data_IF_192499303798
#
_entry.id   IF_192499303798
#
_cell.length_a   1.000
_cell.length_b   1.000
_cell.length_c   1.000
_cell.angle_alpha   90.00
_cell.angle_beta   90.00
_cell.angle_gamma   90.00
#
_symmetry.space_group_name_H-M   'P 1'
#
loop_
_entity.id
_entity.type
_entity.pdbx_description
1 polymer ?
#
# COMPACT_ATOMS: atom_id res chain seq x y z
N UNK A 1 0.90 12.90 -35.63
CA UNK A 1 1.53 12.93 -34.55
C UNK A 1 0.38 13.38 -33.14
N UNK A 2 -0.33 12.61 -32.52
CA UNK A 2 -1.09 12.96 -31.39
C UNK A 2 -0.77 13.37 -30.11
N UNK A 3 -1.24 14.35 -29.66
CA UNK A 3 -0.67 15.03 -28.02
C UNK A 3 -0.89 13.88 -26.94
N UNK A 4 -0.16 12.65 -26.91
CA UNK A 4 -0.40 12.09 -25.54
C UNK A 4 -0.01 13.67 -24.28
N UNK A 5 -1.70 12.92 -23.81
CA UNK A 5 -1.64 13.87 -22.41
C UNK A 5 -0.62 13.04 -21.32
N UNK A 6 0.52 13.59 -20.61
CA UNK A 6 1.32 13.03 -19.56
C UNK A 6 0.27 11.99 -19.30
N UNK A 7 0.77 10.90 -19.27
CA UNK A 7 -0.21 9.80 -18.57
C UNK A 7 0.78 9.81 -16.93
N UNK A 8 -0.50 11.06 -16.43
CA UNK A 8 -0.09 11.11 -15.17
C UNK A 8 -0.09 9.93 -14.35
N UNK A 9 0.99 9.50 -13.32
CA UNK A 9 0.97 8.54 -12.36
C UNK A 9 -0.59 8.49 -11.56
N UNK A 10 -0.86 7.48 -12.33
CA UNK A 10 -2.63 7.18 -11.87
C UNK A 10 -3.03 7.75 -10.45
N UNK A 11 -3.88 9.01 -10.45
CA UNK A 11 -3.93 9.59 -9.54
C UNK A 11 -4.19 9.23 -7.95
N UNK A 12 -3.79 9.45 -6.64
CA UNK A 12 -3.21 9.35 -5.31
C UNK A 12 -4.68 7.83 -4.73
N UNK A 13 -5.21 7.16 -5.25
CA UNK A 13 -6.37 6.15 -5.36
C UNK A 13 -6.19 5.19 -3.71
N UNK A 14 -6.55 5.80 -3.03
CA UNK A 14 -7.04 4.99 -1.12
C UNK A 14 -5.98 3.85 -1.27
N UNK A 15 -4.45 4.15 -0.51
CA UNK A 15 -3.52 3.61 0.12
C UNK A 15 -4.02 2.94 1.05
N UNK A 16 -4.89 1.64 1.26
CA UNK A 16 -5.24 1.04 2.83
C UNK A 16 -4.40 0.20 2.47
N UNK A 17 -3.43 0.35 2.13
CA UNK A 17 -2.22 -1.56 1.61
C UNK A 17 -1.58 -1.74 3.44
N UNK A 18 -0.56 -1.11 3.92
CA UNK A 18 -0.93 -1.27 5.45
C UNK A 18 -2.10 -1.35 6.06
N UNK A 19 -3.01 -0.46 6.13
CA UNK A 19 -4.22 -1.14 7.07
C UNK A 19 -4.89 -2.21 6.72
N UNK A 20 -5.02 -2.68 5.50
CA UNK A 20 -5.78 -3.69 4.69
C UNK A 20 -4.60 -5.10 5.57
N UNK A 21 -3.46 -5.25 5.37
CA UNK A 21 -2.59 -5.92 5.38
C UNK A 21 -2.74 -6.62 7.26
N UNK A 22 -2.31 -5.15 7.76
CA UNK A 22 -2.33 -5.12 9.44
C UNK A 22 -3.94 -5.44 10.15
N UNK A 23 -4.74 -5.59 9.39
CA UNK A 23 -6.56 -6.04 9.65
C UNK A 23 -7.04 -7.41 9.08
N UNK A 24 -6.24 -7.83 7.60
CA UNK A 24 -6.77 -9.02 7.21
C UNK A 24 -5.61 -9.75 6.75
N UNK A 25 -4.55 -9.71 6.78
CA UNK A 25 -2.75 -10.31 6.53
C UNK A 25 -2.89 -9.97 4.97
N UNK A 26 -1.94 -10.58 4.27
CA UNK A 26 -1.35 -10.21 3.15
C UNK A 26 -1.92 -10.88 2.05
N UNK A 27 -2.70 -12.22 1.91
CA UNK A 27 -3.20 -12.82 1.27
C UNK A 27 -4.77 -12.05 0.63
N UNK A 28 -5.46 -11.94 1.75
CA UNK A 28 -6.80 -11.37 1.76
C UNK A 28 -6.65 -9.58 1.65
N UNK A 29 -5.12 -8.91 1.95
CA UNK A 29 -5.18 -7.54 1.21
C UNK A 29 -4.84 -7.51 -0.11
N UNK A 30 -3.88 -9.08 -0.71
CA UNK A 30 -3.64 -8.41 -2.15
C UNK A 30 -4.94 -9.00 -3.04
N UNK A 31 -5.45 -9.48 -2.45
CA UNK A 31 -7.06 -9.76 -3.18
C UNK A 31 -8.11 -8.85 -3.33
N UNK A 32 -7.81 -8.11 -2.55
CA UNK A 32 -8.91 -6.88 -2.19
C UNK A 32 -8.22 -5.55 -2.73
N UNK A 33 -7.00 -5.49 -2.62
CA UNK A 33 -6.41 -4.40 -3.68
C UNK A 33 -5.95 -4.86 -5.10
N UNK A 34 -5.99 -5.78 -5.69
CA UNK A 34 -6.04 -6.34 -6.52
C UNK A 34 -7.49 -6.12 -7.35
N UNK A 35 -8.84 -6.49 -6.54
CA UNK A 35 -9.95 -6.21 -7.37
C UNK A 35 -10.50 -4.77 -6.85
N UNK A 36 -10.01 -4.79 -5.87
CA UNK A 36 -10.54 -2.44 -5.72
C UNK A 36 -9.89 -2.16 -6.91
N UNK A 37 -8.46 -2.32 -7.31
CA UNK A 37 -7.89 -1.91 -8.41
C UNK A 37 -9.08 -2.33 -9.74
N UNK A 38 -9.15 -3.02 -9.78
CA UNK A 38 -9.91 -3.45 -10.90
C UNK A 38 -11.36 -2.85 -11.24
N UNK A 39 -11.89 -2.98 -10.03
CA UNK A 39 -13.76 -2.29 -10.06
C UNK A 39 -13.24 -0.95 -10.30
N UNK A 40 -12.12 -0.04 -10.06
CA UNK A 40 -12.04 0.88 -10.25
C UNK A 40 -11.60 1.65 -11.01
N UNK A 41 -10.59 0.62 -12.42
CA UNK A 41 -10.47 0.70 -13.53
C UNK A 41 -12.25 0.21 -14.60
N UNK A 42 -12.82 -0.46 -14.10
CA UNK A 42 -13.82 -0.64 -14.57
C UNK A 42 -15.17 0.13 -14.73
N UNK A 43 -15.28 1.08 -13.19
CA UNK A 43 -16.41 2.22 -13.28
C UNK A 43 -16.00 3.04 -13.05
N UNK A 44 -14.73 4.07 -13.10
CA UNK A 44 -14.28 5.14 -12.62
C UNK A 44 -13.11 5.44 -13.79
N UNK A 45 -11.79 4.65 -14.09
CA UNK A 45 -10.52 4.62 -14.66
C UNK A 45 -10.44 3.88 -15.99
N UNK A 46 -11.01 3.60 -17.10
CA UNK A 46 -11.12 2.46 -18.20
C UNK A 46 -9.98 3.03 -19.02
N UNK A 47 -9.57 3.96 -18.82
CA UNK A 47 -8.19 4.23 -19.68
C UNK A 47 -6.84 3.78 -18.84
N UNK A 48 -6.94 3.54 -17.46
CA UNK A 48 -6.03 2.13 -16.32
C UNK A 48 -6.11 1.26 -17.00
N UNK A 49 -7.13 0.42 -17.15
CA UNK A 49 -7.06 -0.93 -17.97
C UNK A 49 -6.12 -1.72 -18.45
N UNK A 50 -5.66 -1.07 -19.64
CA UNK A 50 -4.67 -1.64 -20.09
C UNK A 50 -2.72 -1.92 -19.57
N UNK A 51 -3.39 -0.73 -18.03
CA UNK A 51 -1.76 -0.35 -17.18
C UNK A 51 -2.52 -1.03 -16.24
N UNK A 52 -3.59 -2.13 -15.92
CA UNK A 52 -3.51 -2.74 -14.96
C UNK A 52 -2.64 -3.27 -13.94
N UNK A 53 -2.09 -4.79 -15.11
CA UNK A 53 -0.92 -5.18 -14.67
C UNK A 53 0.21 -4.47 -14.03
N UNK A 54 0.23 -3.57 -14.45
CA UNK A 54 1.41 -2.19 -13.81
C UNK A 54 1.19 -1.94 -12.20
N UNK A 55 -0.04 -1.73 -12.57
CA UNK A 55 -0.78 -1.00 -11.21
C UNK A 55 -0.84 -1.69 -10.06
N UNK A 56 -1.21 -3.05 -10.28
CA UNK A 56 -1.45 -3.73 -9.79
C UNK A 56 -0.01 -4.41 -9.03
N UNK A 57 0.85 -4.46 -9.74
CA UNK A 57 2.22 -5.10 -9.16
C UNK A 57 2.62 -3.65 -8.47
N UNK A 58 2.62 -2.75 -8.53
CA UNK A 58 2.85 -1.34 -7.89
C UNK A 58 2.52 -1.80 -6.43
N UNK A 59 0.89 -2.26 -5.97
CA UNK A 59 0.33 -2.71 -5.06
C UNK A 59 0.94 -3.86 -4.71
N UNK A 60 1.54 -4.96 -5.00
CA UNK A 60 1.55 -6.21 -4.37
C UNK A 60 3.01 -6.54 -4.16
N UNK A 61 3.79 -5.94 -4.86
CA UNK A 61 4.91 -6.11 -4.71
C UNK A 61 5.46 -5.17 -3.12
N UNK A 62 5.50 -4.02 -2.80
CA UNK A 62 5.21 -3.78 -1.82
C UNK A 62 4.95 -4.29 -0.51
N UNK A 63 3.11 -4.81 -0.76
CA UNK A 63 2.89 -5.50 -0.11
C UNK A 63 3.90 -6.43 0.71
N UNK A 64 3.94 -7.33 -0.24
CA UNK A 64 4.96 -8.50 -0.15
C UNK A 64 6.44 -8.44 0.63
N UNK A 65 6.80 -6.72 0.60
CA UNK A 65 8.02 -7.35 0.86
C UNK A 65 7.59 -6.83 2.27
N UNK A 66 6.77 -5.57 2.78
CA UNK A 66 6.19 -5.17 4.24
C UNK A 66 5.76 -6.62 4.69
N UNK A 67 5.58 -7.39 4.01
CA UNK A 67 5.35 -8.64 4.76
C UNK A 67 6.50 -9.58 5.24
N UNK A 68 7.74 -9.58 4.51
CA UNK A 68 8.84 -10.25 4.77
C UNK A 68 9.26 -8.89 6.11
N UNK A 69 9.42 -7.97 5.89
CA UNK A 69 9.75 -7.20 7.19
C UNK A 69 8.97 -7.04 8.09
N UNK A 70 7.80 -7.73 8.13
CA UNK A 70 7.03 -7.50 9.32
C UNK A 70 7.24 -8.32 10.28
N UNK A 71 7.56 -9.97 9.25
CA UNK A 71 8.11 -11.22 9.84
C UNK A 71 9.28 -10.81 10.36
N UNK A 72 10.09 -10.03 10.28
CA UNK A 72 11.13 -9.69 11.09
C UNK A 72 11.42 -8.32 12.28
N UNK A 73 10.23 -8.14 11.93
CA UNK A 73 10.30 -6.64 13.55
C UNK A 73 9.24 -7.24 14.49
N UNK A 74 8.05 -8.16 13.80
CA UNK A 74 7.00 -8.12 14.83
C UNK A 74 7.29 -9.60 15.09
N UNK A 75 7.14 -9.95 16.56
CA UNK A 75 6.78 -11.06 17.06
C UNK A 75 6.31 -11.97 16.36
N UNK A 76 6.33 -13.51 16.46
CA UNK A 76 5.12 -14.32 15.72
C UNK A 76 4.38 -14.23 16.89
N UNK A 77 3.07 -14.06 16.79
CA UNK A 77 1.58 -14.45 17.71
C UNK A 77 1.00 -12.95 18.27
N UNK A 78 1.81 -11.73 17.90
CA UNK A 78 1.47 -10.45 18.15
C UNK A 78 -0.17 -10.20 17.60
N UNK A 79 -0.70 -9.74 18.14
CA UNK A 79 -2.01 -9.01 17.92
C UNK A 79 -1.59 -7.73 17.38
N UNK A 80 -2.63 -7.41 16.45
CA UNK A 80 -2.32 -5.67 15.84
C UNK A 80 -2.54 -4.81 16.82
N UNK A 81 -3.15 -4.98 17.82
CA UNK A 81 -3.22 -3.81 19.03
C UNK A 81 -1.78 -3.64 19.52
N UNK A 82 -0.81 -5.22 20.06
CA UNK A 82 -0.01 -5.06 20.66
C UNK A 82 1.22 -4.60 20.05
N UNK A 83 1.22 -4.60 18.59
CA UNK A 83 2.14 -3.78 17.91
C UNK A 83 2.47 -2.22 18.55
N UNK A 84 4.05 -2.18 18.45
CA UNK A 84 4.33 -1.26 18.59
C UNK A 84 4.15 0.44 17.58
N UNK A 85 4.06 1.66 18.17
CA UNK A 85 3.61 2.67 17.11
C UNK A 85 5.15 2.70 16.33
N UNK A 86 6.39 2.40 16.78
CA UNK A 86 7.43 2.46 15.72
C UNK A 86 7.34 1.35 14.45
N UNK A 87 6.80 0.46 15.26
CA UNK A 87 6.51 -1.05 13.90
C UNK A 87 5.68 -0.68 13.14
N UNK A 88 4.25 -0.02 13.13
CA UNK A 88 3.71 0.47 12.48
C UNK A 88 4.03 1.25 11.16
N UNK A 89 4.18 2.46 12.32
CA UNK A 89 5.20 3.47 11.31
C UNK A 89 6.52 2.81 10.61
N UNK A 90 7.35 1.52 10.66
CA UNK A 90 8.11 1.04 9.99
C UNK A 90 7.25 0.69 8.87
N UNK A 91 6.42 -0.09 9.07
CA UNK A 91 5.49 -1.05 7.95
C UNK A 91 5.35 -0.27 7.03
N UNK A 92 4.21 0.65 7.37
CA UNK A 92 3.82 1.99 6.37
C UNK A 92 4.76 2.65 5.74
N UNK A 93 6.10 2.97 6.03
CA UNK A 93 7.02 3.55 5.28
C UNK A 93 7.84 2.22 4.61
N UNK A 94 7.93 1.29 4.89
CA UNK A 94 8.39 0.39 3.97
C UNK A 94 7.35 0.27 2.92
N UNK A 95 6.29 0.33 2.77
CA UNK A 95 5.12 -0.23 1.85
C UNK A 95 4.75 1.13 1.17
N UNK A 96 4.85 2.26 1.32
CA UNK A 96 5.73 3.41 0.60
C UNK A 96 6.51 3.80 -0.34
N UNK A 97 7.80 3.37 0.50
CA UNK A 97 8.90 3.24 -0.15
C UNK A 97 9.17 1.92 -1.55
N UNK A 98 8.71 1.23 -0.88
CA UNK A 98 8.28 0.10 -1.59
C UNK A 98 7.59 0.57 -3.45
N UNK A 99 6.58 1.21 -3.07
CA UNK A 99 5.52 1.47 -4.00
C UNK A 99 6.53 2.63 -5.20
N UNK A 100 7.56 3.66 -4.50
CA UNK A 100 8.10 4.50 -5.24
C UNK A 100 9.34 3.96 -5.73
N UNK A 101 9.66 2.75 -5.04
CA UNK A 101 10.66 1.94 -6.09
C UNK A 101 10.07 1.18 -6.93
N UNK A 102 8.82 0.96 -6.79
CA UNK A 102 8.55 -0.22 -8.23
C UNK A 102 8.04 0.75 -9.12
N UNK A 103 7.38 1.94 -9.11
CA UNK A 103 7.41 2.69 -9.70
C UNK A 103 8.78 3.14 -10.73
N UNK A 104 9.68 3.36 -9.82
CA UNK A 104 10.91 3.82 -10.71
C UNK A 104 11.78 2.24 -11.14
N UNK A 105 11.26 1.67 -11.26
CA UNK A 105 11.38 0.32 -11.68
C UNK A 105 10.80 0.15 -12.82
N UNK A 106 8.97 0.28 -12.76
CA UNK A 106 8.70 0.59 -14.18
C UNK A 106 8.40 1.82 -15.28
N UNK A 107 9.70 2.69 -14.34
CA UNK A 107 9.58 4.26 -15.50
C UNK A 107 10.73 3.82 -16.11
N UNK A 108 12.07 3.46 -15.27
CA UNK A 108 13.42 3.22 -15.95
C UNK A 108 12.63 1.94 -16.89
N UNK A 109 12.23 0.85 -16.90
CA UNK A 109 12.00 -0.34 -17.69
C UNK A 109 11.63 0.20 -18.70
N UNK A 110 10.29 1.14 -19.26
CA UNK A 110 9.50 1.64 -19.86
C UNK A 110 9.76 2.69 -21.05
N UNK A 111 10.50 3.80 -20.14
CA UNK A 111 10.94 4.93 -20.33
C UNK A 111 12.76 4.83 -21.04
N UNK A 112 13.26 4.25 -20.16
CA UNK A 112 14.80 3.90 -19.99
C UNK A 112 15.82 4.56 -19.21
N UNK A 113 16.95 4.71 -18.90
CA UNK A 113 17.53 4.79 -18.06
C UNK A 113 18.55 6.32 -18.35
N UNK A 114 17.58 7.22 -18.38
CA UNK A 114 17.80 8.88 -18.28
C UNK A 114 17.77 9.91 -17.06
N UNK A 115 18.59 10.78 -17.28
CA UNK A 115 18.18 11.88 -16.50
C UNK A 115 17.27 13.04 -16.48
N UNK A 116 15.95 12.29 -17.47
CA UNK A 116 14.88 12.76 -17.84
C UNK A 116 13.87 12.08 -16.88
N UNK A 117 14.07 10.63 -17.30
CA UNK A 117 13.32 9.70 -16.40
C UNK A 117 13.51 9.75 -14.73
N UNK A 118 14.43 10.04 -14.60
CA UNK A 118 15.17 9.94 -13.26
C UNK A 118 14.70 11.52 -12.52
N UNK A 119 14.26 12.70 -13.64
CA UNK A 119 13.28 13.86 -13.13
C UNK A 119 12.23 13.36 -12.56
N UNK A 120 11.50 13.13 -14.00
CA UNK A 120 10.07 12.35 -13.39
C UNK A 120 9.94 11.50 -12.62
N UNK A 121 10.55 10.83 -12.46
CA UNK A 121 10.78 9.98 -10.92
C UNK A 121 10.63 10.53 -9.78
N UNK A 122 11.86 11.58 -9.63
CA UNK A 122 11.67 12.67 -8.49
C UNK A 122 10.38 13.66 -7.94
N UNK A 123 9.84 14.30 -9.30
CA UNK A 123 8.68 14.73 -9.65
C UNK A 123 7.71 14.33 -8.70
N UNK A 124 6.96 12.51 -9.22
CA UNK A 124 6.29 11.84 -8.74
C UNK A 124 6.27 11.53 -7.28
N UNK A 125 7.80 11.38 -6.92
CA UNK A 125 7.77 11.01 -5.43
C UNK A 125 7.74 11.93 -4.39
N UNK A 126 8.22 13.19 -5.11
CA UNK A 126 8.12 14.46 -4.59
C UNK A 126 6.19 14.82 -4.22
N UNK A 127 5.28 14.78 -5.07
CA UNK A 127 4.27 14.90 -5.13
C UNK A 127 3.07 13.80 -4.41
N UNK A 128 3.74 12.50 -4.63
CA UNK A 128 3.15 11.40 -3.92
C UNK A 128 3.24 11.65 -2.72
N UNK A 129 4.23 11.78 -2.20
CA UNK A 129 4.96 11.32 -0.69
C UNK A 129 4.14 12.93 0.38
N UNK A 130 3.85 14.25 -0.34
CA UNK A 130 3.21 14.96 0.34
C UNK A 130 1.86 14.64 0.80
N UNK A 131 1.05 13.67 -0.30
CA UNK A 131 -0.14 13.26 0.70
C UNK A 131 -0.27 12.11 1.49
N UNK A 132 0.62 11.21 0.94
CA UNK A 132 0.84 10.02 1.72
C UNK A 132 1.47 9.62 3.17
N UNK A 133 2.09 11.01 3.37
CA UNK A 133 2.91 11.00 4.59
C UNK A 133 1.53 11.27 5.33
N UNK A 134 0.16 11.29 5.16
CA UNK A 134 -0.93 11.30 6.26
C UNK A 134 -1.37 9.78 6.58
N UNK A 135 -1.16 8.83 5.81
CA UNK A 135 -1.55 7.77 5.78
C UNK A 135 -0.84 7.05 7.30
N UNK A 136 0.44 7.22 7.38
CA UNK A 136 1.19 6.29 8.75
C UNK A 136 -0.05 7.14 9.95
N UNK A 137 0.03 8.35 9.72
CA UNK A 137 -1.15 9.13 11.49
C UNK A 137 -2.17 8.54 11.32
N UNK A 138 -2.73 8.36 9.91
CA UNK A 138 -4.19 7.55 9.90
C UNK A 138 -4.05 6.64 10.06
N UNK A 139 -3.07 5.32 10.06
CA UNK A 139 -2.41 3.89 10.81
C UNK A 139 -1.90 4.01 11.78
N UNK A 140 -2.18 5.01 12.67
CA UNK A 140 -1.02 5.26 14.17
C UNK A 140 -2.57 5.51 14.62
N UNK A 141 -3.84 6.31 14.41
CA UNK A 141 -5.23 6.79 14.58
C UNK A 141 -5.57 5.64 14.43
N UNK A 142 -6.30 4.95 13.43
CA UNK A 142 -6.60 3.27 14.04
C UNK A 142 -6.34 2.76 14.36
N UNK A 143 -4.80 2.91 14.72
CA UNK A 143 -4.32 2.08 16.25
C UNK A 143 -4.70 2.59 17.47
N UNK A 144 -4.94 3.36 17.71
CA UNK A 144 -5.37 4.48 19.05
C UNK A 144 -6.84 4.34 19.11
N UNK A 145 -7.44 4.00 17.89
CA UNK A 145 -9.00 3.93 18.26
C UNK A 145 -9.17 2.37 18.32
N UNK A 146 -8.82 1.10 17.58
CA UNK A 146 -8.71 -0.34 18.07
C UNK A 146 -8.21 -0.44 19.43
N UNK A 147 -7.22 -0.23 20.10
CA UNK A 147 -6.93 -0.16 21.32
C UNK A 147 -8.19 0.81 23.00
N UNK A 148 -8.82 1.32 22.29
CA UNK A 148 -9.99 1.89 22.62
C UNK A 148 -10.72 1.41 22.92
N UNK A 149 -11.26 0.19 22.14
CA UNK A 149 -12.43 -0.50 22.08
C UNK A 149 -13.00 -1.58 23.07
N UNK A 150 -13.29 -1.68 23.66
CA UNK A 150 -13.63 -2.33 24.88
C UNK A 150 -13.98 -4.34 24.02
N UNK A 151 -12.88 -5.36 24.56
CA UNK A 151 -12.79 -6.78 24.15
C UNK A 151 -14.30 -6.70 23.36
N UNK A 152 -15.01 -6.55 22.38
CA UNK A 152 -15.98 -7.51 21.85
C UNK A 152 -15.59 -8.92 21.71
N UNK A 153 -16.06 -9.82 21.96
CA UNK A 153 -15.81 -11.25 22.08
C UNK A 153 -16.32 -11.84 20.99
N UNK A 154 -16.86 -11.41 19.75
CA UNK A 154 -17.88 -12.02 18.88
C UNK A 154 -17.41 -12.04 17.42
N UNK A 155 -16.70 -13.60 16.77
CA UNK A 155 -17.43 -13.80 15.50
C UNK A 155 -16.94 -13.20 14.23
N UNK A 156 -16.10 -14.44 13.79
CA UNK A 156 -15.87 -13.63 11.87
C UNK A 156 -14.76 -12.42 11.84
N UNK A 157 -14.33 -12.13 13.00
CA UNK A 157 -13.43 -11.14 13.14
C UNK A 157 -11.94 -11.29 14.08
N UNK A 158 -12.49 -12.29 14.92
CA UNK A 158 -11.78 -12.99 16.23
C UNK A 158 -10.74 -13.94 15.92
N UNK A 159 -9.96 -13.80 14.54
CA UNK A 159 -9.16 -14.71 14.03
C UNK A 159 -7.94 -14.31 14.27
N UNK A 160 -7.77 -12.90 13.70
CA UNK A 160 -6.71 -12.18 13.76
C UNK A 160 -6.40 -11.27 14.61
N UNK A 161 -7.73 -10.74 14.73
CA UNK A 161 -7.90 -9.07 15.94
C UNK A 161 -7.26 -9.81 17.32
N UNK A 162 -7.44 -11.32 18.14
CA UNK A 162 -7.25 -11.58 19.12
C UNK A 162 -6.65 -12.85 19.38
N UNK A 163 -6.50 -14.02 18.48
CA UNK A 163 -6.01 -15.25 18.53
C UNK A 163 -4.44 -15.06 17.65
N UNK A 164 -3.56 -16.31 18.06
CA UNK A 164 -2.19 -16.17 17.55
C UNK A 164 -2.45 -16.68 16.35
N UNK A 165 -1.04 -16.96 15.50
CA UNK A 165 -1.06 -17.41 14.31
C UNK A 165 -0.69 -18.96 14.66
#
# INVERSE_FOLDING_TARGET
MLPHPPVGVSEVHLILGSTLFLILGAGPAALGLAFGLLLQGLLFAPFDLPQYGMNVTTLLVPLFAMSLVARKIIRPDSRYVDLSYASVLRLSATFQAGIVGWVSFWCFWGQGFSMETAQSIGLFAGAYMTVVLIEPLVDLAVLAAARSLPRADTGVFDKRLHHPA
#
